data_IF_553439108804
#
_entry.id   IF_553439108804
#
_cell.length_a   1.000
_cell.length_b   1.000
_cell.length_c   1.000
_cell.angle_alpha   90.00
_cell.angle_beta   90.00
_cell.angle_gamma   90.00
#
_symmetry.space_group_name_H-M   'P 1'
#
loop_
_entity.id
_entity.type
_entity.pdbx_description
1 polymer ?
#
# COMPACT_ATOMS: atom_id res chain seq x y z
N UNK A 1 20.41 -40.87 -44.61
CA UNK A 1 20.12 -39.54 -45.02
C UNK A 1 18.78 -39.56 -44.39
N UNK A 2 18.94 -38.55 -42.73
CA UNK A 2 18.16 -38.41 -41.58
C UNK A 2 16.97 -37.39 -41.91
N UNK A 3 16.35 -36.42 -40.96
CA UNK A 3 15.33 -35.83 -41.01
C UNK A 3 14.19 -36.47 -41.49
N UNK A 4 12.72 -36.64 -40.73
CA UNK A 4 12.75 -35.81 -39.31
C UNK A 4 11.13 -36.49 -39.03
N UNK A 5 11.48 -36.76 -37.29
CA UNK A 5 10.23 -37.92 -36.78
C UNK A 5 10.09 -36.55 -35.70
N UNK A 6 8.61 -36.66 -35.22
CA UNK A 6 8.27 -35.63 -34.15
C UNK A 6 9.08 -34.63 -33.72
N UNK A 7 7.79 -33.17 -33.34
CA UNK A 7 7.18 -32.75 -31.92
C UNK A 7 6.12 -31.78 -32.59
N UNK A 8 4.72 -32.78 -32.03
CA UNK A 8 3.77 -31.71 -30.64
C UNK A 8 4.39 -30.57 -29.90
N UNK A 9 4.49 -29.56 -30.87
CA UNK A 9 4.45 -28.50 -29.39
C UNK A 9 3.41 -28.64 -28.74
N UNK A 10 3.54 -29.40 -27.84
CA UNK A 10 2.79 -29.18 -26.21
C UNK A 10 3.34 -27.55 -25.30
N UNK A 11 2.31 -27.22 -25.98
CA UNK A 11 1.47 -25.99 -25.43
C UNK A 11 1.30 -25.87 -23.87
N UNK A 12 2.02 -26.56 -22.84
CA UNK A 12 2.10 -26.68 -21.45
C UNK A 12 1.50 -25.49 -21.01
N UNK A 13 -0.06 -25.35 -20.79
CA UNK A 13 -0.30 -24.59 -19.56
C UNK A 13 0.21 -24.06 -18.74
N UNK A 14 0.69 -22.62 -18.81
CA UNK A 14 1.75 -21.86 -17.90
C UNK A 14 0.25 -21.06 -16.96
N UNK A 15 0.20 -21.98 -15.99
CA UNK A 15 -0.94 -22.32 -15.34
C UNK A 15 -0.61 -20.81 -14.74
N UNK A 16 -1.53 -19.92 -15.05
CA UNK A 16 -1.42 -18.53 -13.85
C UNK A 16 -1.62 -18.94 -12.82
N UNK A 17 -0.85 -18.99 -11.93
CA UNK A 17 -0.61 -18.78 -10.78
C UNK A 17 -0.94 -17.06 -9.92
N UNK A 18 -2.34 -16.41 -10.53
CA UNK A 18 -2.92 -15.71 -10.39
C UNK A 18 -2.56 -16.16 -8.74
N UNK A 19 -1.76 -15.60 -7.81
CA UNK A 19 -1.80 -15.74 -6.48
C UNK A 19 -3.22 -14.73 -5.78
N UNK A 20 -3.99 -16.01 -5.86
CA UNK A 20 -5.89 -15.92 -5.85
C UNK A 20 -4.98 -14.92 -4.05
N UNK A 21 -5.59 -13.68 -3.52
CA UNK A 21 -5.00 -13.15 -2.55
C UNK A 21 -5.87 -14.09 -1.41
N UNK A 22 -5.02 -14.44 -0.55
CA UNK A 22 -5.54 -15.17 0.72
C UNK A 22 -6.62 -14.29 1.24
N UNK A 23 -7.20 -14.35 1.37
CA UNK A 23 -8.89 -13.64 1.68
C UNK A 23 -9.13 -14.37 2.67
N UNK A 24 -8.90 -13.73 3.96
CA UNK A 24 -9.07 -14.53 4.86
C UNK A 24 -10.28 -15.23 5.34
N UNK A 25 -10.67 -16.30 5.12
CA UNK A 25 -12.27 -16.83 5.19
C UNK A 25 -12.82 -16.33 6.51
N UNK A 26 -12.02 -15.73 7.27
CA UNK A 26 -12.56 -15.95 8.90
C UNK A 26 -12.83 -14.22 8.78
N UNK A 27 -13.99 -14.12 8.75
CA UNK A 27 -14.64 -12.76 9.13
C UNK A 27 -15.05 -12.80 10.80
N UNK A 28 -14.17 -11.30 11.32
CA UNK A 28 -13.94 -10.83 12.64
C UNK A 28 -16.00 -10.61 13.10
N UNK A 29 -16.47 -11.03 13.91
CA UNK A 29 -17.90 -11.25 14.05
C UNK A 29 -17.93 -10.09 15.04
N UNK A 30 -17.21 -8.66 15.46
CA UNK A 30 -17.56 -7.74 16.36
C UNK A 30 -16.95 -6.78 15.20
N UNK A 31 -17.04 -5.78 15.88
CA UNK A 31 -16.75 -4.22 15.04
C UNK A 31 -15.46 -4.21 15.42
N UNK A 32 -14.37 -4.15 14.65
CA UNK A 32 -12.83 -3.78 14.88
C UNK A 32 -12.80 -2.60 15.54
N UNK A 33 -11.31 -2.45 16.37
CA UNK A 33 -10.97 -1.60 17.48
C UNK A 33 -10.69 0.01 16.26
N UNK A 34 -9.87 -0.45 15.44
CA UNK A 34 -9.65 0.59 14.54
C UNK A 34 -10.08 -0.06 12.90
N UNK A 35 -10.30 1.48 12.33
CA UNK A 35 -10.60 1.66 10.71
C UNK A 35 -9.44 1.84 10.08
N UNK A 36 -9.10 1.48 8.88
CA UNK A 36 -7.70 1.57 8.33
C UNK A 36 -6.81 2.79 7.83
N UNK A 37 -8.65 3.82 7.72
CA UNK A 37 -8.09 4.91 7.31
C UNK A 37 -7.69 6.19 8.43
N UNK A 38 -8.41 5.47 9.68
CA UNK A 38 -7.61 6.20 10.85
C UNK A 38 -6.27 5.93 11.12
N UNK A 39 -5.88 4.75 10.93
CA UNK A 39 -4.51 4.23 11.44
C UNK A 39 -3.92 4.22 10.24
N UNK A 40 -3.55 5.02 9.18
CA UNK A 40 -2.67 5.21 8.07
C UNK A 40 -1.86 6.67 8.50
N UNK A 41 -1.14 6.32 8.33
CA UNK A 41 -0.23 7.55 8.96
C UNK A 41 0.11 8.07 6.93
N UNK A 42 0.01 9.14 6.52
CA UNK A 42 0.44 9.63 5.54
C UNK A 42 1.42 10.26 5.11
N UNK A 43 1.86 9.89 3.84
CA UNK A 43 3.09 10.25 3.83
C UNK A 43 4.13 11.94 3.54
N UNK A 44 3.11 12.63 4.09
CA UNK A 44 3.35 14.10 3.58
C UNK A 44 3.38 14.65 5.32
N UNK A 45 4.26 15.76 5.21
CA UNK A 45 4.38 15.94 6.66
C UNK A 45 3.58 17.60 6.74
N UNK A 46 3.30 18.04 5.47
CA UNK A 46 3.41 19.51 5.31
C UNK A 46 1.97 19.69 4.66
N UNK A 47 0.67 20.60 4.93
CA UNK A 47 -0.35 20.89 3.95
C UNK A 47 -0.66 22.57 3.66
N UNK A 48 -0.50 22.65 2.61
CA UNK A 48 -0.86 23.87 1.52
C UNK A 48 -2.08 24.69 2.37
N UNK A 49 -1.37 26.04 2.78
CA UNK A 49 -2.70 26.94 3.64
C UNK A 49 -2.62 28.07 1.82
N UNK A 50 -3.85 28.86 2.02
CA UNK A 50 -4.25 30.03 1.30
C UNK A 50 -4.30 30.75 2.35
N UNK A 51 -3.73 32.03 2.50
CA UNK A 51 -3.56 32.71 3.68
C UNK A 51 -4.68 34.32 2.84
N UNK A 52 -5.68 34.79 3.36
CA UNK A 52 -6.62 35.85 3.38
C UNK A 52 -6.17 36.56 2.21
N UNK A 53 -4.90 37.15 2.17
CA UNK A 53 -3.59 38.33 1.32
C UNK A 53 -3.84 37.60 -0.14
N UNK A 54 -3.98 35.93 0.07
CA UNK A 54 -3.61 34.86 -1.45
C UNK A 54 -1.96 34.24 -1.10
N UNK A 55 -1.14 34.85 -0.49
CA UNK A 55 -0.31 34.05 -0.08
C UNK A 55 -0.19 32.44 0.41
N UNK A 56 0.61 32.06 -0.22
CA UNK A 56 1.24 30.30 0.19
C UNK A 56 2.31 29.87 1.21
N UNK A 57 1.69 29.12 2.17
CA UNK A 57 2.38 29.01 3.38
C UNK A 57 1.94 27.33 3.50
N UNK A 58 3.09 26.69 4.26
CA UNK A 58 2.92 25.14 4.05
C UNK A 58 2.85 25.13 5.61
N UNK A 59 1.58 24.23 6.53
CA UNK A 59 1.15 23.93 7.98
C UNK A 59 1.94 22.59 8.22
N UNK A 60 3.29 22.40 9.15
CA UNK A 60 3.04 21.05 9.48
C UNK A 60 1.75 20.57 9.49
N UNK A 61 1.62 18.78 9.36
CA UNK A 61 0.28 18.01 9.86
C UNK A 61 0.57 17.69 11.22
N UNK A 62 0.10 18.08 12.20
CA UNK A 62 0.11 17.61 13.53
C UNK A 62 -1.00 17.02 14.40
N UNK A 63 -0.59 16.17 15.26
CA UNK A 63 0.31 14.94 14.73
C UNK A 63 0.04 14.07 14.19
N UNK A 64 1.43 13.92 12.91
CA UNK A 64 0.99 12.93 12.02
C UNK A 64 1.26 11.13 12.36
N UNK A 65 1.55 11.02 13.75
CA UNK A 65 2.15 9.65 14.00
C UNK A 65 0.81 9.88 15.45
N UNK A 66 -0.45 9.25 15.19
CA UNK A 66 -1.11 9.27 16.58
C UNK A 66 -0.84 7.24 16.68
N UNK A 67 -0.93 7.56 18.29
CA UNK A 67 -0.95 6.21 18.89
C UNK A 67 -1.84 5.59 18.91
N UNK A 68 -1.97 4.33 19.07
CA UNK A 68 -3.08 3.73 18.84
C UNK A 68 -3.16 3.13 20.70
N UNK A 69 -2.32 3.18 21.49
CA UNK A 69 -2.31 2.37 22.78
C UNK A 69 -1.58 1.01 22.58
N UNK A 70 -1.68 0.34 21.12
CA UNK A 70 -1.16 -0.92 21.31
C UNK A 70 0.23 -1.10 20.82
N UNK A 71 0.63 -0.87 21.44
CA UNK A 71 2.67 -0.82 20.92
C UNK A 71 2.72 -2.06 19.89
N UNK A 72 2.74 -2.50 20.19
CA UNK A 72 3.52 -3.42 18.57
C UNK A 72 2.26 -3.11 17.39
N UNK A 73 1.06 -2.39 17.58
CA UNK A 73 0.36 -2.36 16.14
C UNK A 73 1.23 -0.57 15.98
N UNK A 74 1.58 -0.02 16.98
CA UNK A 74 2.05 1.37 16.53
C UNK A 74 3.53 1.46 16.21
N UNK A 75 4.07 0.11 16.83
CA UNK A 75 5.68 -0.40 16.14
C UNK A 75 5.41 -0.94 14.07
N UNK A 76 4.08 -1.80 13.75
CA UNK A 76 3.81 -2.44 13.22
C UNK A 76 3.54 -0.75 11.80
N UNK A 77 2.23 -0.28 12.21
CA UNK A 77 2.52 1.18 11.79
C UNK A 77 3.30 1.70 10.73
N UNK A 78 4.37 2.01 12.52
CA UNK A 78 5.89 2.78 12.45
C UNK A 78 6.69 2.53 10.82
N UNK A 79 6.87 0.84 11.44
CA UNK A 79 7.98 -0.24 10.36
C UNK A 79 7.62 0.49 9.07
N UNK A 80 6.02 -0.15 8.59
CA UNK A 80 5.20 0.78 7.25
C UNK A 80 5.36 1.84 7.27
N UNK A 81 5.20 3.07 7.99
CA UNK A 81 5.29 4.52 7.23
C UNK A 81 6.71 4.64 6.98
N UNK A 82 8.17 4.08 7.73
CA UNK A 82 9.21 3.96 7.32
C UNK A 82 9.73 3.56 5.94
N UNK A 83 8.69 2.80 5.14
CA UNK A 83 8.73 2.31 3.90
C UNK A 83 8.75 0.92 3.79
N UNK A 84 8.58 0.00 5.13
CA UNK A 84 9.35 -0.79 5.24
C UNK A 84 8.47 -1.91 5.37
N UNK A 85 8.21 -3.40 4.39
CA UNK A 85 6.90 -4.22 3.79
C UNK A 85 7.05 -5.73 4.13
N UNK A 86 8.56 -5.90 5.08
CA UNK A 86 8.42 -7.51 5.01
C UNK A 86 8.37 -7.57 6.05
N UNK A 87 7.12 -8.24 5.95
CA UNK A 87 6.21 -8.95 7.31
C UNK A 87 7.38 -10.07 8.16
N UNK A 88 8.14 -10.69 7.60
CA UNK A 88 8.80 -11.55 8.20
C UNK A 88 10.39 -10.95 8.82
N UNK A 89 10.31 -9.70 8.01
CA UNK A 89 11.54 -8.67 9.20
C UNK A 89 11.15 -8.26 10.20
N UNK A 90 9.77 -7.87 10.58
CA UNK A 90 9.20 -7.26 11.26
C UNK A 90 8.64 -8.19 12.40
N UNK A 91 8.41 -9.09 12.28
CA UNK A 91 8.28 -9.98 13.30
C UNK A 91 9.75 -10.95 13.60
N UNK A 92 10.40 -10.97 12.92
CA UNK A 92 12.15 -11.32 13.77
C UNK A 92 12.51 -10.50 14.24
N UNK A 93 12.15 -8.80 14.30
CA UNK A 93 12.82 -7.80 14.88
C UNK A 93 12.30 -8.05 16.43
N UNK A 94 10.79 -8.35 16.85
CA UNK A 94 9.85 -8.51 17.88
C UNK A 94 9.64 -10.03 17.96
N UNK A 95 10.67 -11.24 17.82
CA UNK A 95 10.72 -12.72 18.36
C UNK A 95 9.15 -12.87 18.00
N UNK A 96 8.53 -12.72 17.13
CA UNK A 96 7.42 -13.34 16.38
C UNK A 96 7.17 -14.15 15.19
N UNK A 97 6.44 -14.50 15.05
CA UNK A 97 5.98 -15.73 13.46
C UNK A 97 5.13 -14.60 13.26
N UNK A 98 4.76 -14.89 11.65
CA UNK A 98 4.13 -14.10 10.34
C UNK A 98 2.58 -14.23 11.11
N UNK A 99 2.00 -15.97 11.52
CA UNK A 99 0.64 -15.67 11.84
C UNK A 99 0.59 -15.18 13.38
N UNK A 100 1.49 -14.74 13.92
CA UNK A 100 0.95 -14.24 15.30
C UNK A 100 0.68 -12.59 14.91
N UNK A 101 0.96 -11.92 14.32
CA UNK A 101 0.68 -10.90 13.69
C UNK A 101 -0.50 -10.75 13.10
N UNK A 102 -0.55 -12.15 11.53
CA UNK A 102 -1.78 -12.10 11.25
C UNK A 102 -3.13 -11.90 12.50
N UNK A 103 -3.01 -12.27 13.61
CA UNK A 103 -4.00 -12.72 14.03
C UNK A 103 -4.01 -11.21 15.04
N UNK A 104 -3.06 -10.70 15.43
CA UNK A 104 -3.11 -9.14 16.25
C UNK A 104 -3.48 -8.18 15.45
N UNK A 105 -3.76 -8.24 14.08
CA UNK A 105 -3.90 -7.38 13.30
C UNK A 105 -5.18 -7.25 13.03
N UNK A 106 -5.92 -8.67 12.61
CA UNK A 106 -6.96 -8.93 12.13
C UNK A 106 -7.90 -8.88 13.31
N UNK A 107 -7.75 -9.03 14.46
CA UNK A 107 -8.07 -8.74 15.37
C UNK A 107 -8.43 -7.03 15.92
N UNK A 108 -7.49 -6.66 15.31
CA UNK A 108 -7.71 -4.70 15.75
C UNK A 108 -8.47 -4.11 14.64
N UNK A 109 -8.29 -4.78 13.64
CA UNK A 109 -8.95 -4.07 11.96
C UNK A 109 -9.85 -4.90 11.37
N UNK A 110 -9.72 -6.01 11.26
CA UNK A 110 -10.57 -7.10 10.70
C UNK A 110 -9.63 -7.07 9.11
N UNK A 111 -8.33 -6.39 9.15
CA UNK A 111 -7.34 -6.79 8.21
C UNK A 111 -6.25 -8.07 8.67
N UNK A 112 -5.93 -8.72 7.93
CA UNK A 112 -4.86 -9.96 8.19
C UNK A 112 -3.44 -8.96 7.90
N UNK A 113 -2.77 -9.22 8.47
CA UNK A 113 -1.36 -7.94 7.99
C UNK A 113 -0.27 -8.19 6.79
N UNK A 114 -1.22 -8.91 6.16
CA UNK A 114 -1.13 -8.82 4.65
C UNK A 114 -1.54 -7.86 3.90
N UNK A 115 -3.00 -7.88 3.95
CA UNK A 115 -4.01 -6.71 3.45
C UNK A 115 -3.97 -5.33 3.94
N UNK A 116 -3.58 -5.32 5.31
CA UNK A 116 -3.47 -3.97 6.00
C UNK A 116 -2.42 -3.25 5.09
N UNK A 117 -1.23 -4.03 5.22
CA UNK A 117 0.50 -3.60 4.70
C UNK A 117 -0.22 -3.43 3.12
N UNK A 118 -1.29 -4.30 2.03
CA UNK A 118 -1.12 -4.10 1.08
C UNK A 118 -2.37 -2.49 0.28
N UNK A 119 -2.85 -2.31 1.76
CA UNK A 119 -3.67 -1.12 1.56
C UNK A 119 -3.00 -0.14 1.95
N UNK A 120 -2.14 -0.26 2.85
CA UNK A 120 -1.06 0.79 3.05
C UNK A 120 -0.36 1.48 1.88
N UNK A 121 -0.23 0.43 1.28
CA UNK A 121 1.02 0.77 0.01
C UNK A 121 0.10 1.15 -1.27
N UNK A 122 -1.20 0.71 -1.30
CA UNK A 122 -1.89 1.11 -2.51
C UNK A 122 -2.64 2.66 -1.85
N UNK A 123 -3.08 3.30 -0.92
CA UNK A 123 -3.29 4.50 -0.37
C UNK A 123 -1.95 5.51 -0.68
N UNK A 124 -0.92 4.99 -0.18
CA UNK A 124 0.45 5.43 0.22
C UNK A 124 0.40 6.05 -1.64
N UNK A 125 0.79 5.08 -2.72
CA UNK A 125 0.57 5.20 -3.85
C UNK A 125 -0.45 6.07 -4.16
N UNK A 126 -1.65 6.29 -3.81
CA UNK A 126 -2.85 6.86 -4.69
C UNK A 126 -2.21 8.79 -4.09
N UNK A 127 -2.11 8.96 -3.11
CA UNK A 127 -1.37 9.80 -2.11
C UNK A 127 -0.69 10.75 -3.08
N UNK A 128 0.87 9.09 -3.42
CA UNK A 128 1.59 10.29 -4.54
C UNK A 128 1.58 10.55 -5.57
N UNK A 129 0.65 9.80 -6.29
CA UNK A 129 -0.41 9.60 -7.43
C UNK A 129 -0.52 11.24 -7.42
N UNK A 130 -1.43 11.52 -6.56
CA UNK A 130 -2.65 12.68 -6.42
C UNK A 130 -1.46 14.07 -6.10
N UNK A 131 -1.02 14.25 -5.11
CA UNK A 131 -0.54 15.40 -4.81
C UNK A 131 0.83 15.66 -5.05
N UNK A 132 1.08 14.69 -5.78
CA UNK A 132 2.81 14.79 -6.53
C UNK A 132 3.05 15.47 -7.92
N UNK A 133 3.88 15.55 -8.41
CA UNK A 133 4.47 15.28 -9.88
C UNK A 133 5.90 13.96 -9.95
N UNK A 134 5.57 13.16 -9.16
CA UNK A 134 7.04 12.29 -9.06
C UNK A 134 6.61 11.27 -10.58
N UNK A 135 7.51 10.56 -11.08
CA UNK A 135 7.03 9.88 -12.20
C UNK A 135 6.86 8.28 -11.34
N UNK A 136 5.75 7.46 -12.59
CA UNK A 136 5.52 6.16 -11.96
C UNK A 136 6.56 5.26 -11.31
N UNK A 137 7.76 5.57 -11.38
CA UNK A 137 9.11 4.51 -10.48
C UNK A 137 9.23 5.13 -9.27
N UNK A 138 8.83 6.20 -8.99
CA UNK A 138 9.06 7.07 -7.93
C UNK A 138 7.90 7.02 -7.00
N UNK A 139 6.91 6.93 -7.23
CA UNK A 139 5.79 6.59 -6.50
C UNK A 139 6.03 5.03 -6.27
N UNK A 140 6.24 3.59 -7.20
CA UNK A 140 6.24 2.73 -6.86
C UNK A 140 7.13 2.31 -5.51
N UNK A 141 8.28 3.14 -5.94
CA UNK A 141 9.64 3.20 -4.68
C UNK A 141 8.79 3.62 -3.02
N UNK A 142 8.30 4.90 -3.46
CA UNK A 142 8.04 5.71 -2.12
C UNK A 142 6.50 5.22 -1.55
N UNK A 143 6.04 4.36 -1.97
CA UNK A 143 4.52 3.93 -1.66
C UNK A 143 4.86 2.29 -0.99
N UNK A 144 6.56 2.09 -1.40
CA UNK A 144 6.65 0.69 -0.79
C UNK A 144 6.69 -0.36 -1.22
N UNK A 145 5.93 -0.42 -2.50
CA UNK A 145 5.41 -1.98 -3.53
C UNK A 145 6.80 -2.04 -4.60
N UNK A 146 7.43 -1.15 -4.10
CA UNK A 146 8.99 -1.35 -4.70
C UNK A 146 9.00 -0.83 -6.02
N UNK A 147 8.83 -1.83 -7.15
CA UNK A 147 9.00 -2.09 -8.56
C UNK A 147 7.84 -1.47 -9.61
N UNK A 148 8.00 -0.68 -10.85
CA UNK A 148 6.97 -0.02 -11.36
C UNK A 148 6.02 -1.29 -11.87
N UNK A 149 6.50 -2.16 -12.61
CA UNK A 149 5.69 -3.28 -12.62
C UNK A 149 4.84 -4.05 -11.60
N UNK A 150 5.11 -3.98 -10.55
CA UNK A 150 4.62 -4.55 -9.19
C UNK A 150 3.29 -3.76 -9.12
N UNK A 151 3.76 -2.16 -9.44
CA UNK A 151 2.68 -1.12 -9.36
C UNK A 151 1.51 -1.52 -10.45
N UNK A 152 2.02 -1.48 -11.58
CA UNK A 152 0.84 -1.32 -12.62
C UNK A 152 0.30 -2.73 -12.39
N UNK A 153 0.54 -3.87 -12.08
CA UNK A 153 0.03 -5.24 -11.46
C UNK A 153 -1.16 -4.75 -10.15
N UNK A 154 -0.52 -4.36 -9.57
CA UNK A 154 -1.46 -3.75 -7.91
C UNK A 154 -3.11 -2.98 -8.61
N UNK A 155 -2.46 -1.54 -9.36
CA UNK A 155 -3.57 -1.42 -9.96
C UNK A 155 -4.42 -1.85 -10.63
N UNK A 156 -3.74 -2.63 -11.90
CA UNK A 156 -4.90 -3.84 -12.58
C UNK A 156 -6.04 -4.57 -12.07
N UNK A 157 -5.21 -5.16 -10.26
CA UNK A 157 -5.79 -5.81 -10.20
C UNK A 157 -6.80 -5.15 -8.60
N UNK A 158 -6.93 -4.15 -8.17
CA UNK A 158 -7.26 -3.34 -7.21
C UNK A 158 -8.14 -1.98 -8.32
N UNK A 159 -8.18 -1.67 -8.97
CA UNK A 159 -8.84 -0.64 -9.66
C UNK A 159 -8.85 -1.15 -10.88
N UNK A 160 -8.67 -1.87 -11.98
CA UNK A 160 -9.29 -2.16 -13.32
C UNK A 160 -8.30 -1.20 -14.14
N UNK A 161 -7.05 -0.80 -13.87
CA UNK A 161 -6.47 0.63 -14.59
C UNK A 161 -4.96 0.48 -14.31
N UNK A 162 -4.23 0.98 -15.12
CA UNK A 162 -2.71 1.79 -14.86
C UNK A 162 -2.81 2.82 -14.25
N UNK A 163 -0.98 2.95 -13.15
CA UNK A 163 -1.50 4.25 -12.39
C UNK A 163 -1.59 5.57 -12.47
N UNK A 164 -0.68 5.61 -14.45
CA UNK A 164 -1.15 6.53 -15.22
C UNK A 164 -3.11 6.98 -14.96
N UNK A 165 -3.36 6.01 -15.66
CA UNK A 165 -5.13 6.31 -15.78
C UNK A 165 -5.61 6.70 -14.59
N UNK A 166 -5.08 5.71 -13.39
CA UNK A 166 -5.97 6.56 -12.23
C UNK A 166 -5.24 7.40 -11.62
N UNK A 167 -4.51 8.04 -12.02
CA UNK A 167 -3.75 9.80 -11.30
C UNK A 167 -4.50 10.59 -12.08
N UNK A 168 -5.25 10.19 -13.33
CA UNK A 168 -5.85 11.33 -13.82
C UNK A 168 -7.33 11.24 -13.38
N UNK A 169 -7.48 9.84 -13.34
CA UNK A 169 -9.13 10.21 -12.88
C UNK A 169 -9.13 10.64 -11.23
N UNK A 170 -8.33 10.57 -10.27
CA UNK A 170 -7.87 11.08 -9.25
C UNK A 170 -8.10 12.38 -8.87
N UNK A 171 -6.96 13.39 -9.77
CA UNK A 171 -6.54 14.53 -9.69
C UNK A 171 -7.84 15.87 -9.47
N UNK A 172 -7.82 16.19 -8.52
CA UNK A 172 -8.24 17.59 -9.11
C UNK A 172 -7.80 18.79 -9.00
N UNK A 173 -8.04 20.21 -9.65
CA UNK A 173 -7.46 20.95 -9.54
C UNK A 173 -7.01 21.50 -8.24
N UNK A 174 -5.88 21.92 -8.22
CA UNK A 174 -5.11 22.42 -6.69
C UNK A 174 -4.29 21.25 -5.98
N UNK A 175 -4.75 19.90 -6.32
CA UNK A 175 -4.20 19.03 -5.66
C UNK A 175 -3.15 19.09 -5.65
N UNK A 176 -2.20 18.74 -6.78
CA UNK A 176 -0.20 18.99 -6.77
C UNK A 176 0.06 20.12 -5.98
N UNK A 177 1.24 19.98 -4.96
CA UNK A 177 1.71 20.46 -4.01
C UNK A 177 0.54 20.82 -2.57
N UNK A 178 -0.17 20.32 -3.05
CA UNK A 178 -1.39 20.44 -1.76
C UNK A 178 -0.89 19.75 -0.25
N UNK A 179 -0.08 18.69 -0.80
CA UNK A 179 0.59 18.58 0.51
C UNK A 179 2.26 17.87 0.04
N UNK A 180 3.22 18.25 0.86
CA UNK A 180 4.76 17.59 1.10
C UNK A 180 4.95 17.19 2.04
#
# INVERSE_FOLDING_TARGET
MEYENDTLDDYSSSSERYRTRHVNIRTLRVEPQFNFDETYITIFSERRIYDPDGDIHYDPIKPRRTSTQVEMFDAFRYYLDEGKSSLRNFCRSYGLTVPYLHGLIFCLTGMDATDYRLSWQMKRADELLRYTNLSIPEVARMSGVGTPPNLFYAYQRDYDCSPSERRRAIRQPNDVGRFR
#
